data_IF_049962903994
#
_entry.id   IF_049962903994
#
_cell.length_a   1.000
_cell.length_b   1.000
_cell.length_c   1.000
_cell.angle_alpha   90.00
_cell.angle_beta   90.00
_cell.angle_gamma   90.00
#
_symmetry.space_group_name_H-M   'P 1'
#
loop_
_entity.id
_entity.type
_entity.pdbx_description
1 polymer ?
#
# COMPACT_ATOMS: atom_id res chain seq x y z
N UNK A 1 -15.58 41.36 56.87
CA UNK A 1 -14.40 41.03 56.96
C UNK A 1 -13.89 40.12 57.98
N UNK A 2 -13.42 38.63 58.26
CA UNK A 2 -12.90 38.09 57.17
C UNK A 2 -13.51 36.63 56.52
N UNK A 3 -13.73 36.29 55.24
CA UNK A 3 -12.77 35.43 54.50
C UNK A 3 -13.59 34.40 54.37
N UNK A 4 -13.92 33.88 52.74
CA UNK A 4 -14.45 32.68 52.44
C UNK A 4 -13.16 31.67 52.84
N UNK A 5 -13.47 30.65 52.14
CA UNK A 5 -12.73 29.16 52.06
C UNK A 5 -12.54 29.01 50.60
N UNK A 6 -11.34 29.37 50.14
CA UNK A 6 -10.73 28.91 48.48
C UNK A 6 -10.71 27.50 48.75
N UNK A 7 -11.10 26.67 47.59
CA UNK A 7 -11.00 25.23 47.91
C UNK A 7 -9.89 24.54 47.43
N UNK A 8 -9.86 23.20 47.56
CA UNK A 8 -9.07 22.26 47.00
C UNK A 8 -9.97 20.65 46.57
N UNK A 9 -10.13 20.50 45.20
CA UNK A 9 -10.91 19.82 44.60
C UNK A 9 -9.70 18.63 44.97
N UNK A 10 -9.11 16.85 44.53
CA UNK A 10 -8.17 16.77 44.11
C UNK A 10 -7.96 16.55 42.66
N UNK A 11 -7.01 16.66 42.06
CA UNK A 11 -6.48 16.96 40.55
C UNK A 11 -7.04 15.10 40.14
N UNK A 12 -7.99 15.51 39.35
CA UNK A 12 -8.48 14.21 38.19
C UNK A 12 -7.15 14.04 37.80
N UNK A 13 -6.06 12.99 37.82
CA UNK A 13 -5.35 12.27 36.72
C UNK A 13 -6.03 12.04 35.58
N UNK A 14 -5.66 12.65 34.68
CA UNK A 14 -5.98 12.48 33.31
C UNK A 14 -5.54 11.05 32.79
N UNK A 15 -6.41 9.69 32.40
CA UNK A 15 -5.67 8.94 31.74
C UNK A 15 -4.91 8.99 30.99
N UNK A 16 -3.55 8.32 30.92
CA UNK A 16 -2.72 8.50 30.20
C UNK A 16 -2.91 8.38 28.90
N UNK A 17 -3.15 9.47 28.00
CA UNK A 17 -2.72 9.88 26.85
C UNK A 17 -1.68 8.06 25.86
N UNK A 18 -2.61 7.18 25.80
CA UNK A 18 -1.67 5.93 24.79
C UNK A 18 -1.51 6.86 23.69
N UNK A 19 -0.01 6.71 23.51
CA UNK A 19 0.63 7.34 22.47
C UNK A 19 0.80 6.25 21.23
N UNK A 20 -0.25 6.44 20.24
CA UNK A 20 -1.09 5.86 19.14
C UNK A 20 0.02 5.82 17.95
N UNK A 21 1.25 5.00 18.35
CA UNK A 21 2.32 5.00 17.96
C UNK A 21 2.37 4.98 15.93
N UNK A 22 2.31 5.41 15.46
CA UNK A 22 2.16 5.64 13.82
C UNK A 22 3.22 4.28 13.12
N UNK A 23 2.49 3.58 12.67
CA UNK A 23 3.52 2.75 11.97
C UNK A 23 4.26 3.42 10.81
N UNK A 24 5.26 2.57 10.60
CA UNK A 24 6.38 3.56 9.38
C UNK A 24 7.40 2.13 8.89
N UNK A 25 7.89 2.64 8.01
CA UNK A 25 8.42 1.75 7.12
C UNK A 25 9.52 0.50 7.72
N UNK A 26 10.13 1.50 8.94
CA UNK A 26 11.17 0.75 9.87
C UNK A 26 10.91 -0.55 10.50
N UNK A 27 9.29 -0.46 10.58
CA UNK A 27 8.43 -1.51 11.61
C UNK A 27 8.53 -2.85 10.45
N UNK A 28 8.56 -2.14 9.13
CA UNK A 28 8.53 -3.58 8.25
C UNK A 28 10.41 -3.88 7.99
N UNK A 29 11.70 -3.19 8.89
CA UNK A 29 12.77 -3.34 8.73
C UNK A 29 12.91 -2.97 7.05
N UNK A 30 12.15 -1.77 6.41
CA UNK A 30 12.23 -1.37 5.33
C UNK A 30 12.58 0.26 5.44
N UNK A 31 12.91 0.49 4.55
CA UNK A 31 13.13 2.11 4.26
C UNK A 31 12.87 2.78 2.79
N UNK A 32 12.55 3.89 2.68
CA UNK A 32 12.42 4.87 0.91
C UNK A 32 12.83 3.85 -0.36
N UNK A 33 14.52 3.45 0.39
CA UNK A 33 15.43 3.09 -0.91
C UNK A 33 14.90 1.75 -1.73
N UNK A 34 14.26 1.13 -1.14
CA UNK A 34 13.85 -0.18 -1.14
C UNK A 34 12.67 -0.41 -2.27
N UNK A 35 12.10 1.14 -1.32
CA UNK A 35 10.42 1.02 -2.35
C UNK A 35 11.06 1.92 -3.98
N UNK A 36 11.80 3.16 -3.76
CA UNK A 36 12.66 3.97 -4.64
C UNK A 36 12.73 2.65 -5.91
N UNK A 37 14.09 1.65 -5.70
CA UNK A 37 14.62 0.89 -6.29
C UNK A 37 13.64 -0.09 -7.12
N UNK A 38 12.51 -0.49 -6.49
CA UNK A 38 11.18 -1.04 -7.20
C UNK A 38 10.62 0.05 -7.89
N UNK A 39 10.17 1.04 -7.62
CA UNK A 39 9.90 1.43 -8.78
C UNK A 39 10.10 2.20 -9.73
N UNK A 40 11.51 2.67 -10.00
CA UNK A 40 12.51 3.24 -10.81
C UNK A 40 13.02 1.60 -11.71
N UNK A 41 13.04 0.60 -11.46
CA UNK A 41 12.98 -0.60 -11.91
C UNK A 41 12.19 -0.80 -12.79
N UNK A 42 10.52 -0.72 -12.43
CA UNK A 42 9.26 -0.64 -13.26
C UNK A 42 9.14 0.27 -14.21
N UNK A 43 9.32 1.63 -13.93
CA UNK A 43 9.34 2.84 -15.18
C UNK A 43 10.18 2.94 -15.90
N UNK A 44 12.06 2.60 -15.82
CA UNK A 44 12.74 2.26 -16.51
C UNK A 44 12.87 0.91 -17.66
N UNK A 45 11.91 0.60 -17.44
CA UNK A 45 11.77 -1.14 -17.94
C UNK A 45 10.50 -0.77 -19.04
N UNK A 46 9.37 0.07 -18.75
CA UNK A 46 8.50 0.34 -18.92
C UNK A 46 8.58 1.46 -20.36
N UNK A 47 9.61 2.47 -20.24
CA UNK A 47 10.30 3.36 -21.02
C UNK A 47 11.16 2.70 -22.69
N UNK A 48 11.11 1.36 -22.09
CA UNK A 48 11.60 0.61 -23.28
C UNK A 48 10.55 0.02 -24.37
N UNK A 49 9.40 0.50 -24.03
CA UNK A 49 8.23 -0.09 -24.79
C UNK A 49 8.08 0.79 -25.64
N UNK A 50 7.88 0.34 -27.08
CA UNK A 50 8.08 0.99 -27.88
C UNK A 50 6.73 0.54 -29.08
N UNK A 51 6.04 1.70 -29.67
CA UNK A 51 4.71 1.89 -30.31
C UNK A 51 4.74 0.22 -30.88
N UNK A 52 5.38 -0.64 -31.35
CA UNK A 52 5.31 -1.65 -31.92
C UNK A 52 4.75 -2.82 -31.05
N UNK A 53 4.80 -2.48 -29.75
CA UNK A 53 4.41 -3.67 -28.74
C UNK A 53 2.76 -3.38 -28.64
N UNK A 54 2.38 -4.41 -27.88
CA UNK A 54 0.65 -4.18 -27.18
C UNK A 54 0.55 -3.18 -26.61
N UNK A 55 -0.29 -2.25 -26.73
CA UNK A 55 -1.09 -0.93 -26.11
C UNK A 55 -0.93 -1.01 -24.50
N UNK A 56 -0.97 -2.64 -24.26
CA UNK A 56 -1.22 -3.01 -22.60
C UNK A 56 0.32 -3.27 -22.25
N UNK A 57 1.48 -3.65 -23.16
CA UNK A 57 2.53 -4.23 -22.64
C UNK A 57 3.10 -3.06 -21.63
N UNK A 58 3.18 -1.78 -21.81
CA UNK A 58 3.60 -0.34 -21.13
C UNK A 58 3.11 -0.74 -19.52
N UNK A 59 2.25 -1.17 -19.26
CA UNK A 59 1.66 -0.64 -17.57
C UNK A 59 1.78 -2.43 -17.65
N UNK A 60 1.68 -3.35 -18.14
CA UNK A 60 2.02 -4.88 -17.58
C UNK A 60 3.61 -4.71 -17.32
N UNK A 61 4.28 -4.10 -18.21
CA UNK A 61 6.07 -4.17 -17.84
C UNK A 61 6.34 -3.26 -16.55
N UNK A 62 5.81 -2.36 -16.28
CA UNK A 62 6.03 -1.55 -15.21
C UNK A 62 5.64 -2.18 -13.99
N UNK A 63 4.42 -2.54 -13.94
CA UNK A 63 4.13 -3.62 -12.74
C UNK A 63 4.94 -4.66 -12.54
N UNK A 64 4.89 -5.27 -13.76
CA UNK A 64 5.96 -6.87 -13.50
C UNK A 64 7.21 -6.80 -13.14
N UNK A 65 8.18 -5.55 -13.46
CA UNK A 65 9.40 -4.92 -12.92
C UNK A 65 9.46 -4.53 -11.81
N UNK A 66 8.92 -3.75 -11.42
CA UNK A 66 8.39 -3.41 -9.99
C UNK A 66 8.20 -4.41 -9.28
N UNK A 67 7.38 -5.29 -9.40
CA UNK A 67 7.46 -6.80 -8.49
C UNK A 67 8.36 -7.18 -8.44
N UNK A 68 9.03 -7.69 -9.95
CA UNK A 68 9.89 -8.06 -9.20
C UNK A 68 11.21 -7.46 -8.94
N UNK A 69 11.73 -6.40 -8.91
CA UNK A 69 12.28 -5.89 -7.85
C UNK A 69 12.46 -5.56 -6.78
N UNK A 70 11.02 -5.25 -6.18
CA UNK A 70 10.44 -5.38 -4.81
C UNK A 70 10.68 -6.88 -4.32
N UNK A 71 10.19 -7.92 -4.93
CA UNK A 71 10.59 -9.09 -4.57
C UNK A 71 11.84 -9.69 -4.34
N UNK A 72 12.76 -9.59 -5.35
CA UNK A 72 14.08 -9.98 -5.02
C UNK A 72 14.64 -9.32 -3.71
N UNK A 73 14.21 -7.68 -3.62
CA UNK A 73 15.30 -6.91 -2.51
C UNK A 73 14.75 -7.54 -1.05
N UNK A 74 13.55 -7.88 -0.84
CA UNK A 74 12.79 -8.55 -0.14
C UNK A 74 12.76 -9.73 0.49
N UNK A 75 13.33 -10.72 -0.91
CA UNK A 75 13.47 -12.08 -0.60
C UNK A 75 15.81 -12.03 -0.10
N UNK A 76 15.68 -11.06 0.11
CA UNK A 76 17.34 -10.84 0.23
C UNK A 76 17.47 -10.69 1.76
N UNK A 77 16.21 -9.72 2.49
CA UNK A 77 16.15 -9.57 3.58
C UNK A 77 15.49 -10.92 4.32
N UNK A 78 15.09 -11.99 3.38
CA UNK A 78 14.70 -13.48 4.40
C UNK A 78 13.24 -13.39 4.09
N UNK A 79 12.26 -12.47 3.89
CA UNK A 79 11.20 -12.64 3.65
C UNK A 79 10.29 -13.80 2.17
N UNK A 80 9.26 -14.28 2.34
CA UNK A 80 9.14 -15.36 1.55
C UNK A 80 8.07 -14.46 0.39
N UNK A 81 8.47 -15.26 -1.06
CA UNK A 81 7.52 -15.24 -1.91
C UNK A 81 6.97 -15.91 -2.57
N UNK A 82 5.62 -15.37 -2.90
CA UNK A 82 4.29 -16.09 -2.97
C UNK A 82 3.12 -15.73 -4.20
N UNK A 83 2.48 -16.07 -4.70
CA UNK A 83 1.75 -16.08 -5.64
C UNK A 83 0.30 -17.01 -6.17
N UNK A 84 -0.36 -16.77 -4.59
CA UNK A 84 -1.33 -18.19 -4.20
C UNK A 84 -2.32 -17.29 -5.24
N UNK A 85 -3.14 -17.67 -6.38
CA UNK A 85 -4.45 -16.77 -6.82
C UNK A 85 -4.16 -16.10 -7.51
N UNK A 86 -2.34 -16.12 -7.97
CA UNK A 86 -1.81 -15.40 -9.49
C UNK A 86 -1.82 -13.94 -8.47
N UNK A 87 -2.28 -13.86 -7.54
CA UNK A 87 -1.21 -12.82 -6.47
C UNK A 87 -0.46 -12.49 -6.55
N UNK A 88 0.66 -11.73 -6.83
CA UNK A 88 2.83 -12.11 -6.42
C UNK A 88 2.43 -10.98 -5.66
N UNK A 89 3.17 -11.69 -4.28
CA UNK A 89 3.49 -11.06 -3.07
C UNK A 89 4.62 -11.48 -2.17
N UNK A 90 5.36 -10.76 -1.42
CA UNK A 90 6.61 -10.89 -0.50
C UNK A 90 5.42 -11.27 1.09
N UNK A 91 6.39 -12.27 1.71
CA UNK A 91 5.70 -12.01 2.82
C UNK A 91 6.61 -11.93 3.95
N UNK A 92 6.54 -11.21 5.26
CA UNK A 92 7.56 -10.97 6.58
C UNK A 92 7.86 -12.67 7.19
N UNK A 93 9.35 -12.52 7.33
CA UNK A 93 9.37 -14.14 8.13
C UNK A 93 8.61 -14.79 9.17
N UNK A 94 8.18 -13.69 9.82
CA UNK A 94 7.08 -13.74 11.28
C UNK A 94 5.50 -14.58 10.47
N UNK A 95 5.65 -14.22 9.57
CA UNK A 95 4.24 -14.51 8.68
C UNK A 95 3.27 -13.90 9.22
N UNK A 96 3.36 -12.41 9.27
CA UNK A 96 2.25 -11.22 10.24
C UNK A 96 1.60 -9.95 9.08
N UNK A 97 2.91 -10.46 7.69
CA UNK A 97 2.54 -9.27 7.07
C UNK A 97 2.77 -9.53 5.84
N UNK A 98 2.68 -8.96 4.57
CA UNK A 98 2.33 -9.11 3.15
C UNK A 98 2.49 -7.97 2.36
N UNK A 99 3.22 -7.95 1.62
CA UNK A 99 3.35 -6.61 0.56
C UNK A 99 2.52 -7.10 -0.91
N UNK A 100 1.46 -6.55 -1.34
CA UNK A 100 1.40 -6.25 -3.15
C UNK A 100 1.73 -5.52 -3.92
N UNK A 101 2.06 -5.68 -4.82
CA UNK A 101 2.44 -4.19 -5.39
C UNK A 101 0.86 -3.43 -6.49
N UNK A 102 0.83 -2.70 -6.82
CA UNK A 102 -0.73 -1.90 -7.43
C UNK A 102 -0.16 -0.54 -8.26
N UNK A 103 -0.43 -0.52 -9.30
CA UNK A 103 -0.63 1.25 -9.50
C UNK A 103 -1.85 1.98 -8.96
N UNK A 104 -1.48 3.20 -8.40
CA UNK A 104 -2.53 4.12 -7.80
C UNK A 104 -2.70 4.89 -8.73
N UNK A 105 -3.87 5.75 -8.41
CA UNK A 105 -4.26 7.34 -8.72
C UNK A 105 -3.13 8.68 -8.42
N UNK A 106 -3.45 9.57 -9.33
CA UNK A 106 -3.19 10.72 -8.99
C UNK A 106 -2.84 11.36 -6.98
N UNK A 107 -3.56 10.37 -6.41
CA UNK A 107 -3.69 10.73 -5.23
C UNK A 107 -2.95 10.05 -4.01
N UNK A 108 -1.89 9.28 -4.63
CA UNK A 108 -0.62 8.35 -4.06
C UNK A 108 0.18 9.24 -3.61
N UNK A 109 0.83 8.95 -2.52
CA UNK A 109 1.76 9.60 -1.95
C UNK A 109 0.84 10.73 -1.14
N UNK A 110 -0.01 11.40 -1.34
CA UNK A 110 -0.75 12.69 -0.93
C UNK A 110 -1.37 12.59 0.41
N UNK A 111 -0.78 13.81 1.29
CA UNK A 111 -1.46 13.55 2.59
C UNK A 111 -2.98 14.03 2.02
N UNK A 112 -3.57 15.43 1.57
CA UNK A 112 -4.91 15.45 1.42
C UNK A 112 -5.98 14.88 0.79
N UNK A 113 -5.97 13.57 0.02
CA UNK A 113 -7.23 12.64 -0.11
C UNK A 113 -6.21 10.99 -0.25
N UNK A 114 -7.58 10.75 -0.01
CA UNK A 114 -6.98 8.76 -0.07
C UNK A 114 -6.50 8.41 -1.19
N UNK A 115 -5.64 7.50 -1.78
CA UNK A 115 -5.05 6.97 -2.82
C UNK A 115 -6.30 5.96 -3.22
N UNK A 116 -6.68 5.39 -4.63
CA UNK A 116 -7.35 4.67 -5.18
C UNK A 116 -6.18 3.82 -6.14
N UNK A 117 -6.81 2.44 -6.43
CA UNK A 117 -5.98 1.94 -7.56
C UNK A 117 -6.38 2.31 -8.38
N UNK A 118 -5.50 2.09 -9.64
CA UNK A 118 -5.88 3.19 -10.84
C UNK A 118 -6.65 2.24 -11.93
N UNK A 119 -6.49 0.92 -11.40
CA UNK A 119 -7.43 -0.29 -11.97
C UNK A 119 -8.03 -0.87 -10.97
N UNK A 120 -9.58 -1.36 -10.58
CA UNK A 120 -10.51 -2.17 -10.17
C UNK A 120 -9.30 -3.91 -9.83
N UNK A 121 -9.60 -4.02 -8.69
CA UNK A 121 -8.58 -5.47 -8.40
C UNK A 121 -10.19 -6.52 -8.15
N UNK A 122 -9.48 -7.78 -8.35
CA UNK A 122 -10.68 -9.22 -8.38
C UNK A 122 -10.13 -9.86 -7.13
N UNK A 123 -11.36 -10.83 -6.90
CA UNK A 123 -11.23 -11.45 -5.51
C UNK A 123 -10.46 -11.83 -4.90
N UNK A 124 -9.55 -11.96 -5.06
CA UNK A 124 -7.82 -12.07 -4.71
C UNK A 124 -7.83 -10.87 -3.61
N UNK A 125 -7.55 -10.09 -4.10
CA UNK A 125 -7.53 -9.00 -3.41
C UNK A 125 -8.59 -8.66 -2.52
N UNK A 126 -9.48 -8.83 -3.09
CA UNK A 126 -10.81 -8.58 -2.12
C UNK A 126 -10.93 -9.21 -0.73
N UNK A 127 -10.56 -10.31 -0.39
CA UNK A 127 -10.54 -11.61 0.30
C UNK A 127 -9.50 -10.52 1.14
N UNK A 128 -8.41 -10.27 0.86
CA UNK A 128 -7.24 -9.51 1.57
C UNK A 128 -7.22 -7.99 2.39
N UNK A 129 -8.30 -7.66 1.44
CA UNK A 129 -8.64 -6.42 2.14
C UNK A 129 -9.96 -6.34 3.14
N UNK A 130 -10.85 -8.03 2.46
CA UNK A 130 -11.86 -7.95 4.08
C UNK A 130 -11.34 -8.50 5.25
N UNK A 131 -10.05 -9.00 4.94
CA UNK A 131 -8.97 -9.86 6.38
C UNK A 131 -8.46 -8.63 6.71
N UNK A 132 -8.13 -7.77 6.16
CA UNK A 132 -7.23 -6.80 7.23
C UNK A 132 -8.36 -6.34 7.56
N UNK A 133 -9.82 -5.15 7.17
CA UNK A 133 -10.87 -4.99 7.86
C UNK A 133 -10.83 -5.39 8.90
N UNK A 134 -11.35 -7.10 9.07
CA UNK A 134 -11.24 -8.10 10.25
C UNK A 134 -10.08 -7.73 11.23
N UNK A 135 -9.44 -7.17 10.93
CA UNK A 135 -7.83 -7.72 11.91
C UNK A 135 -7.62 -6.40 12.57
N UNK A 136 -7.95 -5.09 11.64
CA UNK A 136 -8.22 -3.76 12.03
C UNK A 136 -9.20 -3.19 12.58
N UNK A 137 -10.65 -3.67 13.18
CA UNK A 137 -11.64 -3.54 13.79
C UNK A 137 -11.68 -2.26 14.41
N UNK A 138 -12.30 -0.99 14.98
CA UNK A 138 -12.15 -0.39 15.89
C UNK A 138 -12.68 -0.41 16.79
N UNK A 139 -12.14 -0.01 18.04
CA UNK A 139 -12.02 -0.04 19.42
C UNK A 139 -13.60 -0.41 20.08
N UNK A 140 -14.61 -0.44 19.38
CA UNK A 140 -15.78 -0.98 19.95
C UNK A 140 -16.07 -2.07 20.14
N UNK A 141 -15.43 -3.33 19.61
CA UNK A 141 -15.55 -4.69 19.85
C UNK A 141 -14.29 -4.95 21.01
N UNK A 142 -13.54 -4.42 21.01
CA UNK A 142 -12.29 -4.44 22.18
C UNK A 142 -13.19 -3.83 23.53
N UNK A 143 -14.00 -2.83 23.66
CA UNK A 143 -14.94 -2.39 24.74
C UNK A 143 -15.88 -3.44 25.18
N UNK A 144 -15.90 -4.98 24.43
CA UNK A 144 -16.64 -6.15 25.10
C UNK A 144 -15.31 -7.43 26.02
N UNK A 145 -14.39 -6.36 26.23
CA UNK A 145 -13.42 -7.07 26.70
C UNK A 145 -12.73 -8.77 25.98
N UNK A 146 -12.71 -8.55 24.62
CA UNK A 146 -12.41 -9.49 23.64
C UNK A 146 -10.91 -8.88 23.42
N UNK A 147 -9.97 -9.87 23.74
CA UNK A 147 -8.50 -9.79 23.14
C UNK A 147 -8.70 -10.32 21.30
N UNK A 148 -7.53 -9.00 20.82
CA UNK A 148 -7.97 -8.60 19.51
C UNK A 148 -7.04 -10.04 18.86
N UNK A 149 -6.97 -10.91 19.42
CA UNK A 149 -6.12 -12.35 19.27
C UNK A 149 -7.38 -13.30 19.14
N UNK A 150 -8.76 -13.31 20.00
CA UNK A 150 -9.88 -14.01 20.06
C UNK A 150 -10.64 -13.53 19.09
N UNK A 151 -10.74 -12.04 18.74
CA UNK A 151 -11.68 -11.34 17.61
C UNK A 151 -11.10 -12.35 16.14
N UNK A 152 -9.49 -12.28 15.79
CA UNK A 152 -9.09 -13.01 14.69
C UNK A 152 -9.51 -14.36 15.15
N UNK A 153 -9.42 -15.31 16.06
CA UNK A 153 -9.30 -16.27 16.02
C UNK A 153 -11.32 -16.53 15.16
N UNK A 154 -12.04 -15.89 15.74
CA UNK A 154 -13.59 -15.93 16.10
C UNK A 154 -14.07 -15.53 14.18
N UNK A 155 -13.43 -14.66 13.76
CA UNK A 155 -13.35 -14.05 12.58
C UNK A 155 -13.06 -15.13 11.46
N UNK A 156 -11.72 -16.16 11.43
CA UNK A 156 -11.24 -16.99 11.12
C UNK A 156 -9.94 -16.27 10.12
N UNK A 157 -9.91 -15.41 10.96
CA UNK A 157 -8.57 -14.60 10.29
C UNK A 157 -7.19 -14.78 11.07
N UNK A 158 -7.08 -15.67 12.13
CA UNK A 158 -6.07 -15.56 12.57
C UNK A 158 -4.69 -16.75 12.01
N UNK A 159 -3.78 -16.26 12.16
CA UNK A 159 -2.60 -16.19 11.22
C UNK A 159 -2.74 -16.22 9.87
N UNK A 160 -3.58 -15.53 9.04
CA UNK A 160 -3.58 -14.50 7.85
C UNK A 160 -2.70 -13.40 8.08
N UNK A 161 -1.72 -13.52 6.77
CA UNK A 161 -1.21 -11.49 7.24
C UNK A 161 -2.14 -10.78 6.61
N UNK A 162 -1.61 -9.83 7.49
CA UNK A 162 -2.07 -8.11 6.80
C UNK A 162 -1.96 -8.11 5.50
N UNK A 163 -1.93 -7.77 4.54
CA UNK A 163 -1.82 -7.17 2.95
C UNK A 163 -1.50 -5.94 2.64
N UNK A 164 -0.57 -5.56 2.95
CA UNK A 164 0.29 -4.22 2.68
C UNK A 164 0.09 -3.90 1.38
N UNK A 165 -0.34 -2.73 0.77
CA UNK A 165 -0.29 -2.00 -0.96
C UNK A 165 1.32 -1.68 -1.06
N UNK A 166 1.92 -1.49 -1.74
CA UNK A 166 3.05 -1.08 -2.30
C UNK A 166 1.84 -0.13 -3.70
N UNK A 167 1.63 1.16 -3.00
CA UNK A 167 1.12 1.67 -4.68
C UNK A 167 2.54 2.99 -5.13
N UNK A 168 2.11 3.08 -6.46
CA UNK A 168 2.98 4.10 -7.00
C UNK A 168 2.26 4.80 -8.34
N UNK A 169 2.40 5.94 -8.78
CA UNK A 169 1.70 6.99 -9.49
C UNK A 169 3.30 7.41 -10.26
N UNK A 170 3.54 6.94 -11.33
CA UNK A 170 4.30 7.68 -12.71
C UNK A 170 3.77 9.09 -13.10
N UNK A 171 4.48 9.88 -13.19
CA UNK A 171 3.88 11.07 -13.82
C UNK A 171 5.20 11.65 -14.91
N UNK A 172 5.07 11.44 -15.68
CA UNK A 172 6.01 11.50 -16.96
C UNK A 172 6.57 12.87 -17.18
N UNK A 173 5.44 14.39 -16.71
CA UNK A 173 5.39 15.32 -17.24
C UNK A 173 6.64 16.24 -16.07
N UNK A 174 6.70 15.54 -14.90
CA UNK A 174 6.94 15.53 -14.29
C UNK A 174 8.62 15.17 -13.50
N UNK A 175 8.50 14.09 -14.56
CA UNK A 175 9.41 12.64 -14.25
C UNK A 175 10.09 12.08 -13.09
N UNK A 176 9.03 12.11 -11.99
CA UNK A 176 8.17 11.54 -10.88
C UNK A 176 7.46 10.48 -10.46
N UNK A 177 7.66 9.66 -9.87
CA UNK A 177 6.60 8.51 -9.25
C UNK A 177 6.48 8.83 -7.35
N UNK A 178 4.98 9.09 -7.34
CA UNK A 178 4.74 9.02 -6.26
C UNK A 178 4.10 7.53 -5.26
N UNK A 179 4.87 7.57 -4.48
CA UNK A 179 5.01 6.36 -3.50
C UNK A 179 4.33 6.10 -2.38
N UNK A 180 3.64 5.10 -1.77
CA UNK A 180 2.85 5.01 -0.56
C UNK A 180 2.84 3.45 0.08
N UNK A 181 3.19 3.30 0.72
CA UNK A 181 2.87 2.05 1.27
C UNK A 181 1.80 1.87 2.60
N UNK A 182 0.55 1.36 2.39
CA UNK A 182 -0.94 1.60 2.67
C UNK A 182 -1.41 0.42 3.17
N UNK A 183 -2.34 0.28 4.18
CA UNK A 183 -2.93 -1.34 4.67
C UNK A 183 -4.67 -1.13 4.29
N UNK A 184 -5.47 -1.23 3.13
CA UNK A 184 -6.15 -1.06 2.75
C UNK A 184 -7.29 -2.18 3.76
N UNK A 185 -8.22 -1.37 4.29
CA UNK A 185 -9.42 -2.38 5.37
C UNK A 185 -10.94 -2.20 4.67
N UNK A 186 -11.28 -1.45 4.04
CA UNK A 186 -12.28 -2.16 2.98
C UNK A 186 -12.15 -1.53 1.48
N UNK A 187 -13.66 -2.36 0.67
CA UNK A 187 -13.22 -2.31 -0.44
C UNK A 187 -14.59 -2.39 -0.98
N UNK A 188 -15.63 -1.83 -2.07
CA UNK A 188 -16.20 -1.97 -2.65
C UNK A 188 -16.40 -2.90 -3.53
N UNK A 189 -17.86 -3.51 -4.27
CA UNK A 189 -18.35 -4.63 -5.06
C UNK A 189 -17.84 -4.13 -6.02
N UNK A 190 -17.13 -3.04 -6.53
CA UNK A 190 -16.50 -2.98 -7.95
C UNK A 190 -14.99 -2.95 -7.44
N UNK A 191 -14.18 -3.44 -6.55
CA UNK A 191 -12.88 -3.68 -6.55
C UNK A 191 -12.16 -2.68 -6.36
N UNK A 192 -12.49 -1.38 -5.78
CA UNK A 192 -11.76 0.08 -5.63
C UNK A 192 -11.79 -0.08 -3.93
N UNK A 193 -10.95 0.14 -3.55
CA UNK A 193 -10.52 0.35 -2.19
C UNK A 193 -11.41 1.83 -1.60
N UNK A 194 -12.07 1.51 -0.34
CA UNK A 194 -12.87 2.84 -0.07
C UNK A 194 -12.01 3.40 1.58
N UNK A 195 -11.36 2.66 2.30
CA UNK A 195 -10.76 2.67 3.09
C UNK A 195 -9.70 2.43 3.38
N UNK A 196 -8.56 2.93 3.91
CA UNK A 196 -7.57 2.69 4.59
C UNK A 196 -6.90 2.46 5.84
N UNK A 197 -6.92 1.69 6.76
CA UNK A 197 -6.08 1.23 7.71
C UNK A 197 -5.02 2.24 8.25
N UNK A 198 -4.30 2.00 8.11
CA UNK A 198 -2.53 2.87 8.00
C UNK A 198 -2.22 3.39 6.60
N UNK A 199 -1.79 4.49 6.38
CA UNK A 199 -1.14 4.99 5.53
C UNK A 199 0.38 5.58 5.52
N UNK A 200 1.29 4.99 5.08
CA UNK A 200 2.79 5.71 5.04
C UNK A 200 2.85 6.19 3.48
N UNK A 201 2.96 7.33 3.58
CA UNK A 201 3.49 8.47 2.05
C UNK A 201 4.94 8.43 2.13
N UNK A 202 5.63 8.24 1.37
CA UNK A 202 6.69 8.35 0.70
C UNK A 202 7.11 9.21 0.13
N UNK A 203 8.24 9.93 0.37
CA UNK A 203 8.97 10.90 -0.60
C UNK A 203 9.01 10.69 -1.96
N UNK A 204 8.19 11.56 -2.90
CA UNK A 204 8.84 11.24 -4.10
C UNK A 204 10.36 10.89 -4.65
N UNK A 205 9.99 9.85 -5.65
CA UNK A 205 11.12 9.52 -6.63
C UNK A 205 11.27 10.23 -7.67
N UNK A 206 12.39 11.13 -7.86
CA UNK A 206 12.50 11.69 -9.25
C UNK A 206 13.59 10.39 -9.57
N UNK A 207 13.32 10.61 -11.19
CA UNK A 207 14.01 10.29 -11.87
C UNK A 207 15.31 11.29 -12.71
N UNK A 208 15.67 10.89 -13.05
CA UNK A 208 17.28 11.54 -14.11
C UNK A 208 17.47 11.55 -15.17
N UNK A 209 18.43 12.10 -16.01
CA UNK A 209 18.18 11.69 -17.28
C UNK A 209 19.20 10.89 -17.63
N UNK A 210 19.92 9.90 -16.69
CA UNK A 210 20.70 8.10 -17.01
C UNK A 210 19.44 7.59 -16.85
N UNK A 211 18.79 7.60 -15.85
CA UNK A 211 17.18 6.49 -16.49
C UNK A 211 16.41 6.75 -17.52
N UNK A 212 16.22 7.89 -17.69
CA UNK A 212 15.08 8.13 -18.96
C UNK A 212 15.39 8.38 -20.25
N UNK A 213 16.77 8.08 -20.19
CA UNK A 213 17.70 7.76 -21.50
C UNK A 213 17.48 8.93 -22.71
N UNK A 214 17.96 9.37 -23.68
CA UNK A 214 17.98 10.46 -24.53
C UNK A 214 16.87 10.23 -25.54
N UNK A 215 16.57 9.34 -25.91
CA UNK A 215 15.23 9.66 -26.45
C UNK A 215 14.06 8.92 -26.48
N UNK A 216 13.86 9.42 -25.09
CA UNK A 216 12.48 8.73 -24.69
C UNK A 216 11.42 9.74 -25.23
N UNK A 217 10.27 9.13 -25.75
CA UNK A 217 8.76 9.92 -25.48
C UNK A 217 8.47 10.17 -24.29
N UNK A 218 8.03 11.02 -23.68
CA UNK A 218 7.58 11.10 -22.65
C UNK A 218 6.36 11.05 -22.59
N UNK A 219 5.74 11.53 -23.54
CA UNK A 219 3.87 12.02 -24.15
C UNK A 219 3.37 10.08 -24.44
N UNK A 220 4.54 9.56 -25.23
CA UNK A 220 3.64 7.55 -25.37
C UNK A 220 4.18 6.85 -23.64
N UNK A 221 4.96 7.82 -23.01
CA UNK A 221 4.97 7.00 -21.93
C UNK A 221 4.33 7.06 -20.65
N UNK A 222 3.12 8.60 -20.94
CA UNK A 222 1.78 8.42 -20.19
C UNK A 222 0.67 7.20 -20.76
N UNK A 223 0.71 6.26 -21.50
CA UNK A 223 -0.16 5.58 -22.58
C UNK A 223 -0.70 4.64 -20.80
N UNK A 224 -1.31 5.00 -20.52
CA UNK A 224 -1.78 3.47 -19.71
C UNK A 224 -3.04 3.54 -20.23
N UNK A 225 -3.87 2.16 -21.21
CA UNK A 225 -4.71 1.83 -21.33
C UNK A 225 -6.08 1.35 -20.93
N UNK A 226 -7.15 1.71 -20.81
CA UNK A 226 -8.89 0.88 -20.19
C UNK A 226 -9.09 -0.30 -21.14
N UNK A 227 -9.10 -1.46 -20.63
CA UNK A 227 -9.53 -2.86 -21.70
C UNK A 227 -10.56 -3.32 -20.59
N UNK A 228 -11.44 -3.42 -20.69
CA UNK A 228 -12.37 -4.82 -20.45
C UNK A 228 -12.39 -5.94 -20.70
N UNK A 229 -12.24 -6.81 -19.91
CA UNK A 229 -12.28 -8.48 -20.30
C UNK A 229 -13.59 -9.15 -20.04
N UNK A 230 -14.15 -9.67 -20.46
CA UNK A 230 -15.80 -9.78 -20.73
C UNK A 230 -15.66 -11.41 -20.75
N UNK A 231 -15.88 -12.52 -20.10
CA UNK A 231 -16.14 -13.60 -20.54
C UNK A 231 -17.04 -13.93 -21.24
N UNK A 232 -16.77 -15.01 -22.59
CA UNK A 232 -17.93 -14.98 -23.68
C UNK A 232 -18.81 -15.80 -23.30
N UNK A 233 -19.85 -16.48 -22.90
CA UNK A 233 -20.98 -17.60 -22.81
C UNK A 233 -20.67 -18.40 -23.92
#
# INVERSE_FOLDING_TARGET
>A
MPAEPTGQQPAHQDPQQGTDSQITLEDFDLNRDHLHQAARAGVVAALNITPYHPVTARGFVQWADTVASLRKQLSELGWELTDHQNSPRVITPDKHRSIMVAAGDKNTGRKGKPPRFARRRGPATRVSVEVNGQQTLPLRELQEGLELNQLRHRNGTAGQPETWVLLYCWVPEERRVHLELSLPSAMDGEGQVTEWAHRIPVDDLMLDAEDLGDDVDMAAAAQDVDFRITEVS
#
